data_IF_562816474522
#
_entry.id   IF_562816474522
#
_cell.length_a   1.000
_cell.length_b   1.000
_cell.length_c   1.000
_cell.angle_alpha   90.00
_cell.angle_beta   90.00
_cell.angle_gamma   90.00
#
_symmetry.space_group_name_H-M   'P 1'
#
loop_
_entity.id
_entity.type
_entity.pdbx_description
1 polymer ?
#
# COMPACT_ATOMS: atom_id res chain seq x y z
N UNK A 1 15.58 -0.37 -6.37
CA UNK A 1 15.40 -0.78 -4.91
C UNK A 1 13.92 0.14 -5.00
N UNK A 2 13.30 1.15 -5.11
CA UNK A 2 12.13 1.54 -4.80
C UNK A 2 11.54 1.06 -6.58
N UNK A 3 11.74 0.85 -7.72
CA UNK A 3 10.72 0.41 -8.23
C UNK A 3 9.72 -1.50 -7.78
N UNK A 4 10.60 -2.07 -7.27
CA UNK A 4 10.51 -2.99 -6.52
C UNK A 4 9.52 -3.06 -5.48
N UNK A 5 9.84 -2.02 -4.93
CA UNK A 5 8.71 -2.01 -3.84
C UNK A 5 7.52 -1.49 -4.16
N UNK A 6 7.71 -0.38 -5.18
CA UNK A 6 6.31 -0.14 -5.61
C UNK A 6 5.78 -1.41 -6.14
N UNK A 7 6.13 -2.34 -7.43
CA UNK A 7 5.57 -3.47 -7.50
C UNK A 7 5.03 -4.35 -6.70
N UNK A 8 6.10 -4.48 -5.72
CA UNK A 8 5.00 -5.57 -4.32
C UNK A 8 3.86 -4.93 -3.75
N UNK A 9 4.14 -3.19 -3.51
CA UNK A 9 2.77 -2.81 -3.06
C UNK A 9 1.79 -2.80 -4.00
N UNK A 10 1.58 -2.84 -5.22
CA UNK A 10 0.42 -3.05 -6.53
C UNK A 10 0.25 -4.50 -6.18
N UNK A 11 1.16 -5.17 -6.14
CA UNK A 11 0.90 -6.97 -5.72
C UNK A 11 0.10 -6.98 -4.93
N UNK A 12 0.22 -6.78 -3.77
CA UNK A 12 -0.39 -6.64 -2.18
C UNK A 12 -1.34 -5.95 -2.50
N UNK A 13 -1.64 -4.71 -2.91
CA UNK A 13 -2.90 -4.25 -2.98
C UNK A 13 -3.81 -4.92 -3.98
N UNK A 14 -3.73 -5.35 -5.19
CA UNK A 14 -4.74 -5.95 -5.71
C UNK A 14 -5.01 -7.00 -5.80
N UNK A 15 -3.64 -8.12 -5.10
CA UNK A 15 -4.20 -9.38 -4.81
C UNK A 15 -5.24 -9.36 -3.28
N UNK A 16 -4.55 -8.26 -2.50
CA UNK A 16 -5.41 -8.27 -1.16
C UNK A 16 -7.14 -7.07 -1.50
N UNK A 17 -7.10 -7.09 -2.41
CA UNK A 17 -9.02 -6.37 -2.53
C UNK A 17 -9.49 -7.60 -2.93
N UNK A 18 -8.77 -8.43 -3.79
CA UNK A 18 -9.63 -9.80 -4.10
C UNK A 18 -10.09 -10.36 -3.63
N UNK A 19 -8.74 -10.99 -2.51
CA UNK A 19 -8.51 -12.08 -1.77
C UNK A 19 -9.20 -12.31 -0.53
N UNK A 20 -9.34 -10.79 -0.04
CA UNK A 20 -9.99 -10.27 0.87
C UNK A 20 -11.75 -9.85 0.79
N UNK A 21 -11.68 -9.61 -0.48
CA UNK A 21 -13.09 -9.50 -1.00
C UNK A 21 -13.94 -8.17 -0.28
N UNK A 22 -13.35 -7.17 -0.24
CA UNK A 22 -13.66 -6.37 0.83
C UNK A 22 -15.11 -5.15 -0.29
N UNK A 23 -16.40 -5.76 -0.02
CA UNK A 23 -17.02 -4.59 -0.40
C UNK A 23 -16.16 -3.49 0.69
N UNK A 24 -15.97 -2.03 -0.11
CA UNK A 24 -15.65 -1.13 0.26
C UNK A 24 -16.63 -0.26 -0.54
N UNK A 25 -17.93 0.40 0.27
CA UNK A 25 -18.47 1.40 -0.59
C UNK A 25 -18.15 2.27 -0.95
N UNK A 26 -17.29 3.41 0.18
CA UNK A 26 -16.54 4.18 0.41
C UNK A 26 -15.48 4.20 -0.03
N UNK A 27 -14.37 3.18 -0.35
CA UNK A 27 -13.35 2.96 -0.69
C UNK A 27 -12.55 3.06 0.79
N UNK A 28 -12.61 3.17 1.89
CA UNK A 28 -11.56 3.81 2.81
C UNK A 28 -10.72 2.93 3.15
N UNK A 29 -10.66 1.48 3.01
CA UNK A 29 -9.65 0.79 3.00
C UNK A 29 -8.63 0.80 2.29
N UNK A 30 -9.58 0.89 0.33
CA UNK A 30 -8.21 1.56 -0.07
C UNK A 30 -7.20 2.26 0.09
N UNK A 31 -7.74 3.67 0.76
CA UNK A 31 -7.17 4.73 0.99
C UNK A 31 -6.23 4.68 2.28
N UNK A 32 -6.73 4.05 3.00
CA UNK A 32 -5.75 3.08 4.40
C UNK A 32 -4.59 2.47 4.21
N UNK A 33 -4.38 1.72 3.43
CA UNK A 33 -3.55 1.03 2.68
C UNK A 33 -2.75 1.78 2.22
N UNK A 34 -3.29 2.52 0.58
CA UNK A 34 -2.09 3.70 0.31
C UNK A 34 -1.22 5.04 1.42
N UNK A 35 -2.46 5.25 2.18
CA UNK A 35 -1.71 6.18 3.79
C UNK A 35 -0.65 5.19 3.86
N UNK A 36 -1.00 4.02 4.65
CA UNK A 36 0.29 3.18 5.17
C UNK A 36 1.70 2.99 4.44
N UNK A 37 1.38 2.48 2.88
CA UNK A 37 2.38 2.87 2.11
C UNK A 37 2.93 3.98 2.21
N UNK A 38 2.54 5.29 1.62
CA UNK A 38 2.97 6.17 1.15
C UNK A 38 4.31 6.56 2.69
N UNK A 39 3.50 6.71 4.12
CA UNK A 39 3.88 6.61 5.26
C UNK A 39 4.83 5.80 5.81
N UNK A 40 5.05 4.32 5.13
CA UNK A 40 6.37 3.34 5.35
C UNK A 40 7.31 4.14 4.43
N UNK A 41 7.11 4.55 3.24
CA UNK A 41 7.91 5.37 2.60
C UNK A 41 8.91 6.00 2.98
N UNK A 42 7.87 7.16 3.24
CA UNK A 42 8.47 8.78 3.77
C UNK A 42 9.59 8.38 5.25
N UNK A 43 8.76 7.18 6.01
CA UNK A 43 9.56 6.69 7.46
C UNK A 43 10.95 6.29 6.81
N UNK A 44 10.92 4.80 5.99
CA UNK A 44 12.10 4.56 5.67
C UNK A 44 13.31 5.25 4.61
N UNK A 45 12.64 6.53 4.47
CA UNK A 45 13.26 7.29 3.69
C UNK A 45 14.35 8.30 4.95
N UNK A 46 13.55 8.55 6.20
CA UNK A 46 14.03 9.20 7.36
C UNK A 46 14.66 9.02 8.16
N UNK A 47 14.61 7.15 7.94
CA UNK A 47 15.79 6.21 9.10
C UNK A 47 17.04 5.79 7.90
N UNK A 48 17.11 6.49 6.71
CA UNK A 48 18.26 5.91 6.14
C UNK A 48 18.79 7.24 6.34
N UNK A 49 18.80 8.38 6.47
CA UNK A 49 19.55 9.89 6.17
C UNK A 49 19.85 9.80 7.74
#
# INVERSE_FOLDING_TARGET
MAFIAIVLFIALFAFGGNYFGWQDPSGQVQLALVCAFIFGVIAGLKAKG
#
